data_IF_047959865163
#
_entry.id   IF_047959865163
#
_cell.length_a   1.000
_cell.length_b   1.000
_cell.length_c   1.000
_cell.angle_alpha   90.00
_cell.angle_beta   90.00
_cell.angle_gamma   90.00
#
_symmetry.space_group_name_H-M   'P 1'
#
loop_
_entity.id
_entity.type
_entity.pdbx_description
1 polymer ?
#
# COMPACT_ATOMS: atom_id res chain seq x y z
N UNK A 1 -44.70 -15.09 88.73
CA UNK A 1 -43.61 -16.05 87.99
C UNK A 1 -43.56 -15.66 86.44
N UNK A 2 -43.28 -14.94 86.17
CA UNK A 2 -43.50 -14.13 84.98
C UNK A 2 -42.10 -13.10 83.95
N UNK A 3 -41.02 -13.17 84.64
CA UNK A 3 -40.10 -12.72 84.46
C UNK A 3 -38.91 -13.22 84.08
N UNK A 4 -38.56 -14.66 83.91
CA UNK A 4 -37.47 -15.22 83.86
C UNK A 4 -37.48 -16.31 82.99
N UNK A 5 -38.72 -16.50 81.85
CA UNK A 5 -38.62 -17.38 80.84
C UNK A 5 -37.84 -16.51 79.17
N UNK A 6 -38.23 -15.04 79.40
CA UNK A 6 -37.69 -14.62 78.23
C UNK A 6 -36.11 -14.74 77.81
N UNK A 7 -35.63 -14.23 79.05
CA UNK A 7 -33.88 -14.56 79.02
C UNK A 7 -33.02 -15.74 78.87
N UNK A 8 -33.95 -17.04 78.18
CA UNK A 8 -33.47 -18.06 78.14
C UNK A 8 -33.67 -18.44 76.74
N UNK A 9 -34.78 -17.91 75.93
CA UNK A 9 -35.10 -18.15 74.58
C UNK A 9 -34.03 -17.07 73.48
N UNK A 10 -33.58 -15.93 74.01
CA UNK A 10 -32.55 -15.37 73.51
C UNK A 10 -31.96 -15.70 73.22
N UNK A 11 -30.95 -16.59 74.07
CA UNK A 11 -29.58 -17.02 74.49
C UNK A 11 -29.28 -18.69 73.35
N UNK A 12 -30.89 -19.05 73.41
CA UNK A 12 -30.20 -20.71 72.22
C UNK A 12 -30.46 -19.82 70.87
N UNK A 13 -30.64 -18.64 70.73
CA UNK A 13 -30.98 -18.04 68.85
C UNK A 13 -29.56 -17.75 68.90
N UNK A 14 -28.30 -17.37 69.53
CA UNK A 14 -27.54 -17.12 69.62
C UNK A 14 -26.41 -18.36 69.43
N UNK A 15 -26.72 -19.23 69.42
CA UNK A 15 -25.87 -20.68 69.17
C UNK A 15 -25.74 -21.11 68.36
N UNK A 16 -26.69 -20.81 67.04
CA UNK A 16 -26.72 -21.44 65.39
C UNK A 16 -26.06 -20.05 65.02
N UNK A 17 -25.17 -19.53 64.93
CA UNK A 17 -24.40 -18.31 64.05
C UNK A 17 -23.28 -19.25 63.41
N UNK A 18 -24.59 -19.62 61.96
CA UNK A 18 -23.81 -20.37 61.09
C UNK A 18 -22.11 -20.14 61.02
N UNK A 19 -21.05 -21.38 61.10
CA UNK A 19 -19.77 -21.00 60.59
C UNK A 19 -19.87 -20.19 59.41
N UNK A 20 -19.03 -19.01 59.75
CA UNK A 20 -18.46 -18.40 58.46
C UNK A 20 -17.62 -19.68 57.57
N UNK A 21 -17.98 -20.34 56.89
CA UNK A 21 -17.01 -21.14 55.88
C UNK A 21 -16.62 -20.08 55.03
N UNK A 22 -15.87 -19.73 55.38
CA UNK A 22 -14.82 -18.60 54.36
C UNK A 22 -14.70 -19.60 53.25
N UNK A 23 -15.55 -20.00 52.48
CA UNK A 23 -15.45 -20.18 51.09
C UNK A 23 -14.16 -19.99 50.41
N UNK A 24 -12.97 -20.49 50.10
CA UNK A 24 -11.85 -19.83 48.99
C UNK A 24 -12.37 -20.17 48.18
N UNK A 25 -12.80 -18.63 48.01
CA UNK A 25 -13.97 -18.50 46.36
C UNK A 25 -12.50 -18.20 45.61
N UNK A 26 -12.41 -19.34 44.12
CA UNK A 26 -11.41 -18.79 44.15
C UNK A 26 -11.43 -16.91 43.46
N UNK A 27 -10.72 -16.16 43.88
CA UNK A 27 -10.25 -15.08 43.48
C UNK A 27 -10.22 -15.23 41.86
N UNK A 28 -11.14 -14.28 40.90
CA UNK A 28 -10.93 -14.28 39.91
C UNK A 28 -9.33 -14.10 39.24
N UNK A 29 -8.53 -14.47 38.50
CA UNK A 29 -7.42 -14.31 38.37
C UNK A 29 -7.17 -12.90 37.54
N UNK A 30 -7.28 -12.01 37.98
CA UNK A 30 -7.46 -10.67 36.89
C UNK A 30 -6.57 -11.18 35.09
N UNK A 31 -7.35 -11.11 34.46
CA UNK A 31 -7.03 -11.50 32.86
C UNK A 31 -6.45 -10.49 32.77
N UNK A 32 -5.11 -10.00 33.19
CA UNK A 32 -3.93 -9.48 32.30
C UNK A 32 -4.59 -9.38 30.99
N UNK A 33 -4.60 -8.19 30.61
CA UNK A 33 -4.77 -8.43 28.89
C UNK A 33 -3.35 -8.50 28.32
N UNK A 34 -3.47 -9.50 27.38
CA UNK A 34 -2.72 -10.00 26.27
C UNK A 34 -1.17 -8.97 26.26
N UNK A 35 0.13 -9.05 26.08
CA UNK A 35 1.01 -7.78 25.77
C UNK A 35 0.90 -7.68 24.71
N UNK A 36 0.69 -6.59 24.36
CA UNK A 36 0.91 -6.42 22.46
C UNK A 36 2.52 -6.29 22.61
N UNK A 37 3.18 -7.24 22.31
CA UNK A 37 4.54 -7.44 21.80
C UNK A 37 4.53 -6.44 20.97
N UNK A 38 3.66 -5.86 20.02
CA UNK A 38 3.80 -4.71 18.99
C UNK A 38 4.31 -5.58 17.38
N UNK A 39 3.87 -5.05 16.39
CA UNK A 39 4.25 -5.31 15.33
C UNK A 39 6.14 -5.64 15.34
N UNK A 40 6.39 -7.16 15.33
CA UNK A 40 7.80 -7.38 14.94
C UNK A 40 8.47 -7.32 13.65
N UNK A 41 9.76 -6.77 12.92
CA UNK A 41 9.92 -6.90 12.00
C UNK A 41 9.91 -8.53 10.98
N UNK A 42 9.47 -7.92 10.16
CA UNK A 42 9.26 -9.19 9.24
C UNK A 42 9.73 -8.89 8.18
N UNK A 43 9.74 -10.13 6.99
CA UNK A 43 10.21 -9.96 6.29
C UNK A 43 8.65 -10.01 5.42
N UNK A 44 8.27 -9.44 4.10
CA UNK A 44 6.88 -9.54 2.59
C UNK A 44 7.49 -10.24 1.82
N UNK A 45 6.39 -10.41 1.34
CA UNK A 45 6.47 -10.25 -0.25
C UNK A 45 4.72 -9.77 -0.80
N UNK A 46 4.95 -8.98 -2.20
CA UNK A 46 4.11 -8.24 -2.19
C UNK A 46 3.72 -8.27 -4.20
N UNK A 47 2.04 -8.48 -3.96
CA UNK A 47 1.37 -8.26 -4.73
C UNK A 47 1.00 -6.97 -5.28
N UNK A 48 0.68 -6.53 -6.30
CA UNK A 48 0.07 -5.17 -6.71
C UNK A 48 -0.35 -5.40 -8.40
N UNK A 49 -1.56 -4.44 -8.46
CA UNK A 49 -2.01 -4.92 -9.57
C UNK A 49 -2.63 -3.29 -9.72
N UNK A 50 -2.34 -2.42 -10.54
CA UNK A 50 -3.23 -0.92 -10.62
C UNK A 50 -4.00 -0.57 -12.29
N UNK A 51 -5.02 0.31 -12.46
CA UNK A 51 -5.59 1.03 -13.04
C UNK A 51 -4.48 2.34 -13.28
N UNK A 52 -4.29 3.03 -14.93
CA UNK A 52 -3.16 4.29 -14.56
C UNK A 52 -4.20 5.23 -15.61
N UNK A 53 -4.00 6.55 -15.27
CA UNK A 53 -4.07 7.28 -16.19
C UNK A 53 -2.91 8.15 -16.33
N UNK A 54 -2.16 8.33 -17.62
CA UNK A 54 -0.95 8.92 -17.91
C UNK A 54 -0.79 10.10 -19.04
N UNK A 55 -0.26 11.00 -18.34
CA UNK A 55 -0.06 12.47 -18.94
C UNK A 55 1.91 12.52 -19.25
N UNK A 56 2.32 13.14 -20.05
CA UNK A 56 3.37 13.49 -20.28
C UNK A 56 3.12 15.14 -20.71
N UNK A 57 4.10 15.79 -20.36
CA UNK A 57 4.47 17.49 -20.72
C UNK A 57 4.74 17.94 -22.21
N UNK A 58 5.26 16.80 -22.78
CA UNK A 58 5.97 17.33 -23.87
C UNK A 58 6.16 16.01 -24.73
N UNK A 59 5.73 15.87 -25.85
CA UNK A 59 5.85 14.54 -26.77
C UNK A 59 6.10 14.95 -28.41
N UNK A 60 7.61 14.61 -28.61
CA UNK A 60 7.80 14.76 -29.92
C UNK A 60 7.54 13.98 -31.01
N UNK A 61 7.09 13.97 -32.33
CA UNK A 61 7.06 12.89 -32.63
C UNK A 61 7.86 13.26 -34.31
N UNK A 62 8.93 12.28 -34.69
CA UNK A 62 10.07 12.49 -36.15
C UNK A 62 10.74 13.76 -35.63
N UNK A 63 11.41 13.58 -36.20
CA UNK A 63 12.74 14.73 -35.90
C UNK A 63 12.09 15.75 -37.28
N UNK A 64 11.46 16.26 -37.00
CA UNK A 64 10.48 17.83 -37.12
C UNK A 64 10.56 18.46 -36.02
N UNK A 65 10.48 20.09 -35.93
CA UNK A 65 10.92 20.90 -34.77
C UNK A 65 9.99 20.90 -34.46
N UNK A 66 8.83 20.61 -34.09
CA UNK A 66 7.51 20.73 -33.57
C UNK A 66 7.47 19.87 -32.40
N UNK A 67 7.93 20.21 -31.29
CA UNK A 67 7.42 19.78 -29.76
C UNK A 67 5.68 19.94 -29.51
N UNK A 68 4.66 18.74 -29.81
CA UNK A 68 3.28 18.61 -29.70
C UNK A 68 3.13 18.40 -27.87
N UNK A 69 2.57 19.19 -27.54
CA UNK A 69 1.45 18.94 -26.21
C UNK A 69 0.63 18.14 -26.49
N UNK A 70 0.77 17.06 -25.44
CA UNK A 70 -0.32 15.68 -25.55
C UNK A 70 -1.91 16.47 -25.54
N UNK A 71 -2.67 15.94 -26.52
CA UNK A 71 -4.38 16.36 -26.52
C UNK A 71 -5.21 15.12 -25.85
N UNK A 72 -4.59 14.13 -25.21
CA UNK A 72 -5.30 13.05 -24.65
C UNK A 72 -4.74 12.68 -23.78
N UNK A 73 -5.15 12.18 -22.64
CA UNK A 73 -4.22 11.30 -21.59
C UNK A 73 -4.37 9.56 -21.73
N UNK A 74 -3.26 9.02 -21.74
CA UNK A 74 -2.99 7.98 -22.52
C UNK A 74 -3.75 6.97 -21.11
N UNK A 75 -4.47 5.80 -21.44
CA UNK A 75 -4.85 4.71 -20.42
C UNK A 75 -4.10 3.57 -19.97
N UNK A 76 -4.27 2.88 -19.08
CA UNK A 76 -3.53 1.85 -19.28
C UNK A 76 -3.34 1.22 -17.30
N UNK A 77 -2.39 -0.41 -17.45
CA UNK A 77 -2.75 -0.78 -15.95
C UNK A 77 -1.53 -1.33 -15.64
N UNK A 78 -0.87 -1.41 -14.38
CA UNK A 78 -0.07 -2.06 -14.02
C UNK A 78 -0.02 -3.23 -13.26
N UNK A 79 1.02 -4.23 -13.29
CA UNK A 79 1.14 -5.60 -12.47
C UNK A 79 2.50 -5.42 -11.89
N UNK A 80 2.33 -5.86 -10.94
CA UNK A 80 3.81 -5.41 -9.82
C UNK A 80 3.99 -6.51 -8.74
N UNK A 81 5.11 -6.70 -8.66
CA UNK A 81 5.46 -7.59 -7.19
C UNK A 81 6.37 -7.00 -6.79
N UNK A 82 6.83 -7.49 -5.60
CA UNK A 82 7.83 -6.80 -4.44
C UNK A 82 8.09 -8.35 -3.34
N UNK A 83 9.66 -7.10 -2.88
CA UNK A 83 9.61 -7.94 -1.68
C UNK A 83 10.17 -6.61 -0.94
N UNK A 84 10.36 -7.04 0.44
CA UNK A 84 10.15 -5.81 2.14
C UNK A 84 10.89 -6.33 2.80
N UNK A 85 10.72 -5.53 3.94
CA UNK A 85 10.78 -5.83 5.62
C UNK A 85 10.24 -4.65 6.33
N UNK A 86 9.50 -4.94 7.04
CA UNK A 86 8.95 -4.15 8.02
C UNK A 86 9.86 -4.22 8.85
N UNK A 87 10.15 -2.69 9.86
CA UNK A 87 10.57 -3.32 11.03
C UNK A 87 9.89 -2.71 12.21
N UNK A 88 8.42 -3.11 12.43
CA UNK A 88 7.95 -3.09 13.80
C UNK A 88 6.96 -1.46 14.04
N UNK A 89 7.48 -0.10 13.55
CA UNK A 89 7.91 0.90 14.18
C UNK A 89 7.16 1.72 13.43
N UNK A 90 6.24 1.16 12.20
CA UNK A 90 5.55 2.00 11.25
C UNK A 90 6.61 1.90 9.92
N UNK A 91 7.90 2.10 9.55
CA UNK A 91 8.53 2.06 8.88
C UNK A 91 8.77 0.88 8.12
N UNK A 92 8.56 0.68 6.58
CA UNK A 92 8.98 -0.28 5.92
C UNK A 92 9.64 0.28 4.66
N UNK A 93 10.29 -0.72 3.97
CA UNK A 93 11.22 -0.82 2.84
C UNK A 93 10.80 -1.81 1.84
N UNK A 94 10.82 -1.66 0.75
CA UNK A 94 10.33 -3.23 -0.63
C UNK A 94 11.29 -2.54 -1.27
N UNK A 95 11.52 -3.38 -2.80
CA UNK A 95 12.08 -3.01 -3.82
C UNK A 95 10.45 -4.23 -4.28
N UNK A 96 10.47 -3.01 -5.66
CA UNK A 96 9.34 -4.03 -6.52
C UNK A 96 10.12 -3.94 -8.03
N UNK A 97 9.06 -4.31 -8.43
CA UNK A 97 9.22 -4.42 -10.12
C UNK A 97 7.81 -4.70 -10.79
N UNK A 98 7.51 -3.64 -11.05
CA UNK A 98 5.85 -2.69 -12.40
C UNK A 98 6.12 -3.44 -13.30
N UNK A 99 5.57 -4.06 -13.88
CA UNK A 99 5.32 -3.65 -15.33
C UNK A 99 3.58 -3.00 -16.04
N UNK A 100 4.15 -2.02 -16.34
CA UNK A 100 3.20 -1.09 -17.14
C UNK A 100 2.72 -1.50 -18.24
N UNK A 101 1.82 -0.98 -18.60
CA UNK A 101 1.14 -0.54 -19.99
C UNK A 101 0.18 0.30 -19.86
N UNK A 102 0.60 1.66 -20.83
CA UNK A 102 -0.22 2.14 -21.32
C UNK A 102 -0.56 2.59 -22.79
N UNK A 103 -1.82 2.89 -23.39
CA UNK A 103 -2.24 3.63 -24.65
C UNK A 103 -3.34 4.52 -24.70
N UNK A 104 -3.56 5.04 -25.73
CA UNK A 104 -4.06 6.07 -26.43
C UNK A 104 -3.76 7.23 -25.79
N UNK A 105 -2.65 7.45 -25.63
CA UNK A 105 -1.67 8.81 -25.38
C UNK A 105 -1.71 9.69 -26.72
N UNK A 106 -2.56 10.35 -26.98
CA UNK A 106 -2.35 11.37 -28.60
C UNK A 106 -1.76 12.42 -28.41
N UNK A 107 -0.91 12.97 -30.07
CA UNK A 107 -0.58 14.09 -29.87
C UNK A 107 -0.35 14.51 -31.26
N UNK A 108 -0.84 15.39 -32.14
CA UNK A 108 -0.92 15.90 -32.92
C UNK A 108 -1.15 14.99 -34.27
N UNK A 109 -2.56 14.10 -33.56
CA UNK A 109 -2.64 13.19 -34.32
C UNK A 109 -2.56 11.46 -34.16
N UNK A 110 -0.95 11.67 -33.60
CA UNK A 110 0.04 10.86 -33.34
C UNK A 110 -1.00 9.54 -32.38
N UNK A 111 -1.47 8.22 -31.97
CA UNK A 111 -1.50 7.95 -31.01
C UNK A 111 0.16 6.90 -30.44
N UNK A 112 0.31 7.06 -29.58
CA UNK A 112 1.52 5.95 -28.48
C UNK A 112 1.10 5.41 -28.10
N UNK A 113 1.48 3.97 -27.88
CA UNK A 113 1.18 3.16 -27.17
C UNK A 113 2.69 2.95 -26.16
N UNK A 114 3.04 2.89 -25.00
CA UNK A 114 4.02 2.57 -23.84
C UNK A 114 3.95 1.60 -22.81
N UNK A 115 4.85 0.57 -22.88
CA UNK A 115 5.34 -0.80 -22.31
C UNK A 115 6.48 -0.14 -21.31
N UNK A 116 6.40 -0.44 -20.35
CA UNK A 116 7.31 -0.19 -19.47
C UNK A 116 7.55 -1.77 -18.39
N UNK A 117 8.86 -1.56 -17.99
CA UNK A 117 9.58 -2.53 -16.88
C UNK A 117 9.99 -1.26 -16.07
N UNK A 118 9.34 -1.58 -14.58
CA UNK A 118 10.05 -0.52 -13.26
C UNK A 118 10.43 -0.80 -12.64
N UNK A 119 11.92 -0.46 -12.15
CA UNK A 119 12.68 -1.28 -10.72
C UNK A 119 12.36 -0.38 -9.44
N UNK A 120 11.89 -0.41 -8.82
CA UNK A 120 11.61 1.08 -7.66
C UNK A 120 12.11 0.35 -6.54
N UNK A 121 13.18 1.26 -5.58
CA UNK A 121 13.25 0.98 -4.27
C UNK A 121 12.25 2.60 -3.52
N UNK A 122 11.79 1.06 -2.57
CA UNK A 122 10.62 2.25 -1.49
C UNK A 122 10.73 2.33 0.05
N UNK A 123 10.69 3.15 0.16
CA UNK A 123 10.36 3.47 1.56
C UNK A 123 8.68 3.98 2.30
N UNK A 124 8.16 3.68 3.16
CA UNK A 124 7.14 3.71 3.44
C UNK A 124 7.09 3.82 5.35
N UNK A 125 6.15 4.86 5.60
CA UNK A 125 5.76 5.32 6.78
C UNK A 125 4.14 4.41 7.22
N UNK A 126 3.83 3.94 7.45
CA UNK A 126 2.90 3.19 7.95
C UNK A 126 1.90 3.67 9.28
N UNK A 127 1.06 3.79 9.84
CA UNK A 127 0.20 5.08 10.72
C UNK A 127 -0.87 3.87 10.99
N UNK A 128 -1.56 3.74 12.36
CA UNK A 128 -2.64 3.66 12.67
C UNK A 128 -3.78 4.90 12.24
N UNK A 129 -4.83 4.39 12.06
CA UNK A 129 -6.22 5.36 11.86
C UNK A 129 -7.10 4.66 13.00
N UNK A 130 -7.30 3.61 13.79
CA UNK A 130 -7.80 3.37 14.75
C UNK A 130 -8.11 3.49 16.10
N UNK A 131 -7.25 4.09 16.67
CA UNK A 131 -6.40 4.76 17.98
C UNK A 131 -6.02 3.75 18.72
N UNK A 132 -5.72 2.56 18.32
CA UNK A 132 -4.93 1.87 18.93
C UNK A 132 -3.36 1.43 18.57
N UNK A 133 -2.47 2.24 18.08
CA UNK A 133 -1.59 2.16 17.89
C UNK A 133 -1.40 0.50 16.65
N UNK A 134 -0.38 0.64 16.05
CA UNK A 134 0.16 -0.64 14.84
C UNK A 134 -0.07 -1.77 15.91
N UNK A 135 -1.05 -2.07 16.35
CA UNK A 135 -1.18 -3.55 16.48
C UNK A 135 -1.17 -4.84 15.98
N UNK A 136 -0.97 -6.13 16.74
CA UNK A 136 -0.40 -7.26 16.37
C UNK A 136 -1.72 -7.81 16.19
N UNK A 137 -2.79 -7.06 16.58
CA UNK A 137 -4.41 -7.60 16.42
C UNK A 137 -4.66 -6.95 15.05
N UNK A 138 -4.04 -6.34 14.41
CA UNK A 138 -4.11 -5.77 12.68
C UNK A 138 -5.30 -4.62 12.92
N UNK A 139 -5.89 -4.44 12.27
CA UNK A 139 -6.87 -3.32 12.14
C UNK A 139 -6.40 -2.54 10.80
N UNK A 140 -7.16 -1.26 10.59
CA UNK A 140 -7.12 -0.35 9.84
C UNK A 140 -5.57 0.65 9.95
N UNK A 141 -4.48 0.97 8.55
CA UNK A 141 -3.51 1.42 9.07
C UNK A 141 -3.65 2.41 7.79
N UNK A 142 -3.21 3.92 7.58
CA UNK A 142 -2.67 4.78 6.65
C UNK A 142 -0.91 4.68 6.27
N UNK A 143 -1.34 5.10 4.67
CA UNK A 143 0.15 4.86 4.70
C UNK A 143 0.88 6.25 4.08
N UNK A 144 1.84 6.53 3.52
CA UNK A 144 2.57 7.33 3.00
C UNK A 144 4.20 6.80 2.63
N UNK A 145 4.43 7.03 1.55
CA UNK A 145 5.57 6.73 0.65
C UNK A 145 5.95 7.32 -0.11
N UNK A 146 7.14 6.97 -0.77
CA UNK A 146 8.46 7.49 -1.36
C UNK A 146 9.37 6.34 -2.12
N UNK A 147 9.17 6.59 -3.59
CA UNK A 147 10.14 5.44 -3.87
C UNK A 147 11.08 5.79 -5.53
N UNK A 148 12.41 5.52 -5.55
CA UNK A 148 13.32 5.84 -6.47
C UNK A 148 13.65 4.74 -7.28
N UNK A 149 13.81 4.57 -8.37
CA UNK A 149 14.52 3.66 -9.62
C UNK A 149 14.76 3.88 -11.10
N UNK A 150 14.60 2.69 -11.85
CA UNK A 150 14.77 2.82 -12.71
C UNK A 150 13.58 2.54 -13.72
N UNK A 151 13.46 2.72 -15.03
CA UNK A 151 12.46 2.43 -15.90
C UNK A 151 13.18 1.96 -17.77
N UNK A 152 12.59 0.95 -18.01
CA UNK A 152 13.06 0.45 -18.87
C UNK A 152 11.49 0.30 -20.12
N UNK A 153 11.62 1.17 -21.19
CA UNK A 153 10.59 1.63 -21.72
C UNK A 153 11.20 0.82 -23.43
N UNK A 154 9.78 0.73 -23.86
CA UNK A 154 9.53 0.35 -24.99
C UNK A 154 8.15 0.90 -25.63
N UNK A 155 8.23 1.69 -26.52
CA UNK A 155 7.02 2.24 -27.27
C UNK A 155 7.08 1.99 -29.04
N UNK A 156 5.75 2.84 -29.00
CA UNK A 156 5.06 2.76 -30.51
C UNK A 156 4.04 3.41 -30.68
N UNK A 157 4.08 4.68 -31.89
CA UNK A 157 3.39 5.48 -32.21
C UNK A 157 3.17 5.24 -34.18
N UNK A 158 1.54 5.31 -34.23
CA UNK A 158 0.97 5.34 -35.16
C UNK A 158 0.25 6.21 -35.21
N UNK A 159 0.20 6.75 -36.46
CA UNK A 159 -0.93 8.09 -37.15
C UNK A 159 -1.96 7.46 -38.12
N UNK A 160 -3.01 7.92 -37.87
CA UNK A 160 -4.65 7.77 -38.63
C UNK A 160 -4.22 7.56 -40.18
N UNK A 161 -3.57 8.62 -40.82
CA UNK A 161 -3.38 8.80 -42.21
C UNK A 161 -2.03 8.68 -43.12
N UNK A 162 -1.04 8.36 -42.05
CA UNK A 162 0.52 8.32 -42.18
C UNK A 162 0.91 7.17 -41.59
N UNK A 163 0.94 5.98 -42.00
CA UNK A 163 1.35 4.89 -41.07
C UNK A 163 2.76 4.91 -40.95
N UNK A 164 3.31 6.08 -40.45
CA UNK A 164 5.02 6.29 -39.93
C UNK A 164 4.87 5.77 -38.36
N UNK A 165 4.93 4.22 -38.44
CA UNK A 165 5.65 3.56 -37.14
C UNK A 165 6.70 3.61 -36.37
N UNK A 166 6.37 5.17 -35.34
CA UNK A 166 7.71 5.37 -35.01
C UNK A 166 7.69 4.63 -33.49
N UNK A 167 8.85 3.23 -33.75
CA UNK A 167 8.64 1.81 -33.35
C UNK A 167 10.44 1.97 -32.46
N UNK A 168 10.23 1.55 -30.78
CA UNK A 168 11.69 1.45 -30.43
C UNK A 168 11.20 1.13 -29.52
N UNK A 169 12.60 -0.18 -29.35
CA UNK A 169 12.84 -0.32 -27.31
C UNK A 169 14.22 0.03 -27.33
N UNK A 170 14.18 0.12 -25.72
CA UNK A 170 15.27 -0.11 -25.03
C UNK A 170 15.88 0.86 -23.92
N UNK A 171 14.91 2.33 -24.16
CA UNK A 171 15.64 3.53 -23.40
C UNK A 171 14.73 3.44 -22.09
N UNK A 172 15.97 3.57 -21.49
CA UNK A 172 16.39 3.78 -19.95
C UNK A 172 15.69 4.96 -19.00
N UNK A 173 15.13 5.08 -18.38
CA UNK A 173 14.59 6.63 -17.60
C UNK A 173 14.76 6.21 -16.01
N UNK A 174 15.41 7.22 -15.33
CA UNK A 174 14.97 7.08 -13.89
C UNK A 174 13.68 7.40 -13.92
N UNK A 175 12.96 6.76 -12.27
CA UNK A 175 11.82 6.93 -12.64
C UNK A 175 11.66 7.24 -10.90
N UNK A 176 10.94 8.05 -10.48
CA UNK A 176 10.50 8.26 -9.07
C UNK A 176 8.77 8.23 -8.76
N UNK A 177 8.57 7.61 -7.55
CA UNK A 177 7.47 8.16 -7.16
C UNK A 177 6.93 8.19 -5.70
N UNK A 178 5.68 8.82 -5.16
CA UNK A 178 4.82 8.93 -4.36
C UNK A 178 3.76 8.55 -4.24
N UNK A 179 3.65 8.07 -3.06
CA UNK A 179 2.44 6.56 -2.47
C UNK A 179 1.51 7.41 -1.57
N UNK A 180 0.23 7.31 -0.94
CA UNK A 180 -0.13 7.35 -0.06
C UNK A 180 -1.26 6.38 -0.45
N UNK A 181 -2.12 5.56 0.70
CA UNK A 181 -3.18 4.90 1.04
C UNK A 181 -3.38 4.34 1.83
N UNK A 182 -4.54 3.61 1.99
CA UNK A 182 -5.16 2.82 3.01
C UNK A 182 -5.06 1.48 3.06
N UNK A 183 -4.59 0.56 4.81
CA UNK A 183 -4.57 -0.83 4.20
C UNK A 183 -5.35 -1.30 5.71
N UNK A 184 -5.83 -2.29 5.67
CA UNK A 184 -6.26 -3.31 6.30
C UNK A 184 -5.45 -4.61 6.72
N UNK A 185 -4.81 -4.70 7.77
CA UNK A 185 -3.73 -6.12 8.74
C UNK A 185 -4.86 -6.91 8.99
N UNK A 186 -4.61 -8.28 8.75
CA UNK A 186 -5.25 -9.27 9.11
C UNK A 186 -4.04 -10.60 9.76
N UNK A 187 -3.21 -9.87 9.78
CA UNK A 187 -2.17 -10.53 10.94
C UNK A 187 -0.79 -10.57 9.60
N UNK A 188 -1.49 -11.73 9.24
CA UNK A 188 -0.07 -12.45 7.90
C UNK A 188 -0.26 -11.86 6.64
N UNK A 189 -1.54 -11.62 6.50
CA UNK A 189 -1.90 -10.95 5.32
C UNK A 189 -2.37 -9.03 5.25
N UNK A 190 -1.60 -8.65 4.74
CA UNK A 190 -2.24 -7.22 4.31
C UNK A 190 -2.93 -6.88 3.20
N UNK A 191 -4.25 -6.15 3.35
CA UNK A 191 -4.44 -5.98 2.08
C UNK A 191 -4.54 -4.10 1.55
N UNK A 192 -4.17 -3.35 0.54
CA UNK A 192 -4.12 -2.23 0.77
C UNK A 192 -5.08 -1.87 -0.72
N UNK A 193 -5.25 -0.48 -0.71
CA UNK A 193 -5.49 0.17 -1.87
C UNK A 193 -5.02 1.79 -1.57
N UNK A 194 -4.08 2.13 -2.78
CA UNK A 194 -3.61 3.27 -2.69
C UNK A 194 -3.51 4.21 -3.85
N UNK A 195 -2.98 4.96 -4.15
CA UNK A 195 -2.73 6.24 -4.97
C UNK A 195 -1.10 6.25 -5.21
N UNK A 196 -0.82 5.65 -6.58
CA UNK A 196 0.17 6.51 -6.91
C UNK A 196 1.14 7.41 -8.04
N UNK A 197 1.62 8.62 -7.62
CA UNK A 197 1.90 8.93 -8.76
C UNK A 197 3.50 8.80 -9.57
N UNK A 198 3.68 8.32 -10.25
CA UNK A 198 4.88 7.72 -11.12
C UNK A 198 5.32 8.72 -12.00
N UNK A 199 6.74 9.34 -12.00
CA UNK A 199 7.40 10.29 -12.94
C UNK A 199 8.43 9.23 -13.36
N UNK A 200 8.51 9.55 -14.54
CA UNK A 200 9.46 9.38 -15.56
C UNK A 200 10.50 10.69 -16.12
N UNK A 201 11.68 10.45 -15.81
CA UNK A 201 12.31 11.62 -16.49
C UNK A 201 12.43 11.95 -17.72
N UNK A 202 11.79 10.97 -18.76
CA UNK A 202 11.78 10.89 -19.95
C UNK A 202 12.95 9.87 -20.86
N UNK A 203 11.99 9.40 -21.93
CA UNK A 203 12.64 8.21 -22.58
C UNK A 203 12.47 8.87 -24.01
N UNK A 204 13.02 8.14 -25.19
CA UNK A 204 13.04 7.90 -26.36
C UNK A 204 13.72 6.99 -27.13
N UNK A 205 12.89 6.71 -28.47
CA UNK A 205 12.87 5.84 -29.14
C UNK A 205 14.29 6.04 -30.07
N UNK A 206 15.31 5.15 -30.24
CA UNK A 206 16.26 4.75 -30.88
C UNK A 206 15.71 4.58 -32.77
N UNK A 207 16.27 6.05 -33.47
CA UNK A 207 15.34 5.13 -35.19
C UNK A 207 14.63 6.00 -35.26
N UNK A 208 13.49 6.24 -34.72
CA UNK A 208 12.03 6.73 -34.86
C UNK A 208 12.17 8.42 -34.38
N UNK A 209 12.65 9.09 -33.67
CA UNK A 209 13.12 10.49 -33.58
C UNK A 209 12.10 11.01 -32.43
N UNK A 210 11.35 9.89 -31.98
CA UNK A 210 10.47 10.00 -30.80
C UNK A 210 10.94 10.14 -29.23
N UNK A 211 10.19 11.26 -28.89
CA UNK A 211 10.97 11.85 -27.08
C UNK A 211 9.45 12.46 -26.45
N UNK A 212 9.86 11.33 -25.53
CA UNK A 212 8.66 11.99 -24.44
C UNK A 212 9.57 12.59 -23.09
N UNK A 213 8.87 13.78 -22.50
CA UNK A 213 9.39 14.52 -21.50
C UNK A 213 8.92 14.35 -20.18
N UNK A 214 9.45 13.85 -19.13
CA UNK A 214 8.13 14.54 -17.74
C UNK A 214 6.89 13.71 -17.76
N UNK A 215 7.24 12.24 -17.89
CA UNK A 215 5.35 11.39 -17.92
C UNK A 215 5.29 11.00 -16.47
N UNK A 216 3.76 11.42 -16.16
CA UNK A 216 3.86 11.26 -14.88
C UNK A 216 2.15 9.85 -15.09
N UNK A 217 2.11 8.84 -14.70
CA UNK A 217 1.32 8.12 -14.48
C UNK A 217 0.98 8.13 -13.00
N UNK A 218 -0.42 8.30 -12.91
CA UNK A 218 -1.70 8.44 -12.18
C UNK A 218 -2.45 7.14 -11.47
N UNK A 219 -1.65 6.34 -10.88
CA UNK A 219 -2.39 4.96 -10.36
C UNK A 219 -3.33 4.95 -9.37
N UNK A 220 -4.24 4.30 -9.56
CA UNK A 220 -4.99 3.69 -8.57
C UNK A 220 -4.69 2.29 -8.35
N UNK A 221 -4.17 1.73 -7.19
CA UNK A 221 -3.12 0.48 -7.04
C UNK A 221 -3.78 -0.36 -5.59
N UNK A 222 -4.43 -1.85 -5.99
CA UNK A 222 -4.86 -2.45 -5.12
C UNK A 222 -3.68 -3.31 -5.03
N UNK A 223 -3.09 -3.63 -3.59
CA UNK A 223 -1.91 -4.38 -3.17
C UNK A 223 -2.19 -5.63 -1.85
N UNK A 224 -1.48 -6.71 -2.13
CA UNK A 224 -1.87 -7.50 -0.92
C UNK A 224 -0.42 -7.97 -0.51
N UNK A 225 0.29 -7.80 1.25
CA UNK A 225 1.25 -8.29 0.90
C UNK A 225 1.06 -9.40 2.01
N UNK A 226 2.23 -10.53 2.46
CA UNK A 226 2.08 -11.60 3.08
C UNK A 226 3.22 -11.46 3.98
N UNK A 227 3.20 -11.45 4.91
CA UNK A 227 4.24 -11.58 6.03
C UNK A 227 4.94 -12.77 6.41
N UNK A 228 6.18 -13.17 6.44
CA UNK A 228 6.69 -14.46 7.17
C UNK A 228 7.53 -13.98 8.71
N UNK A 229 6.54 -14.40 9.83
CA UNK A 229 7.26 -14.38 10.71
C UNK A 229 7.64 -16.02 11.21
#
# INVERSE_FOLDING_TARGET
MLKWIGAALFAVASMFGTSALAADWPQPEPELPEVDYGLSGAFYLRGSVAGNAMWARNVEFCPCPNSATPTDMGWGYSLGAGAGYEFGNGFRTDLTIDWLRNTGLTANGYSADLRSTVALANVYYDFDLGGVGLSADGGWQGYVGAGLGKAWHYTSATHATNPDLAAGAGNRSWAGAVMAGVAYDMGAAVADIGYRALWHKGFSTQGSGMWVQDAVAHEIRASVRYRFY
#
